data_IF_940904632546
#
_entry.id   IF_940904632546
#
_cell.length_a   1.000
_cell.length_b   1.000
_cell.length_c   1.000
_cell.angle_alpha   90.00
_cell.angle_beta   90.00
_cell.angle_gamma   90.00
#
_symmetry.space_group_name_H-M   'P 1'
#
loop_
_entity.id
_entity.type
_entity.pdbx_description
1 polymer ?
#
# COMPACT_ATOMS: atom_id res chain seq x y z
N UNK A 1 -17.61 -8.81 12.95
CA UNK A 1 -16.73 -8.68 11.76
C UNK A 1 -15.71 -7.32 11.97
N UNK A 2 -14.72 -7.71 11.83
CA UNK A 2 -13.97 -6.46 11.47
C UNK A 2 -13.59 -6.27 10.44
N UNK A 3 -14.22 -4.65 10.26
CA UNK A 3 -14.28 -3.81 8.82
C UNK A 3 -12.88 -3.70 8.71
N UNK A 4 -12.53 -3.75 7.10
CA UNK A 4 -11.36 -3.68 6.92
C UNK A 4 -11.37 -2.16 6.98
N UNK A 5 -10.04 -0.97 7.23
CA UNK A 5 -9.37 -0.33 7.56
C UNK A 5 -9.46 0.48 6.18
N UNK A 6 -8.42 -0.12 5.38
CA UNK A 6 -7.56 0.05 4.38
C UNK A 6 -7.90 -0.70 2.93
N UNK A 7 -7.73 0.06 1.99
CA UNK A 7 -7.68 -0.72 0.60
C UNK A 7 -6.05 -0.44 0.40
N UNK A 8 -5.17 -1.32 0.08
CA UNK A 8 -3.87 -1.02 -0.41
C UNK A 8 -3.60 -1.21 -2.06
N UNK A 9 -3.54 -0.36 -2.94
CA UNK A 9 -3.20 -0.77 -4.05
C UNK A 9 -2.11 -0.35 -4.79
N UNK A 10 -1.67 -2.12 -5.26
CA UNK A 10 -0.25 -1.85 -5.67
C UNK A 10 0.03 -2.60 -7.07
N UNK A 11 0.45 -2.10 -8.15
CA UNK A 11 0.55 -2.61 -9.50
C UNK A 11 -0.56 -2.68 -10.09
N UNK A 12 -1.87 -2.41 -9.79
CA UNK A 12 -2.98 -2.89 -10.74
C UNK A 12 -3.27 -3.89 -9.61
N UNK A 13 -2.96 -4.26 -8.86
CA UNK A 13 -4.19 -5.14 -7.42
C UNK A 13 -4.21 -4.64 -6.63
N UNK A 14 -5.54 -4.68 -6.43
CA UNK A 14 -5.98 -3.49 -4.80
C UNK A 14 -6.54 -5.22 -4.09
N UNK A 15 -6.32 -4.92 -2.79
CA UNK A 15 -6.51 -5.68 -1.48
C UNK A 15 -7.04 -4.69 -0.36
N UNK A 16 -7.74 -5.44 0.46
CA UNK A 16 -8.39 -4.72 1.81
C UNK A 16 -7.80 -5.32 3.09
N UNK A 17 -7.11 -4.46 3.81
CA UNK A 17 -6.82 -4.77 5.14
C UNK A 17 -7.49 -4.10 6.07
N UNK A 18 -6.99 -4.74 7.71
CA UNK A 18 -7.80 -4.34 9.02
C UNK A 18 -7.05 -2.75 9.42
N UNK A 19 -6.05 -2.72 9.16
CA UNK A 19 -5.10 -2.14 10.17
C UNK A 19 -3.79 -2.02 9.62
N UNK A 20 -3.05 -0.63 9.59
CA UNK A 20 -1.67 -0.50 9.20
C UNK A 20 -0.53 -1.42 9.33
N UNK A 21 -0.63 -2.53 10.77
CA UNK A 21 0.30 -3.25 10.39
C UNK A 21 -0.19 -4.63 9.32
N UNK A 22 -1.01 -4.75 9.00
CA UNK A 22 -1.19 -5.63 7.75
C UNK A 22 -0.98 -4.86 6.28
N UNK A 23 -1.34 -3.61 6.35
CA UNK A 23 0.18 -2.83 5.65
C UNK A 23 0.80 -3.08 5.21
N UNK A 24 1.85 -2.82 6.26
CA UNK A 24 3.31 -3.16 6.15
C UNK A 24 3.63 -4.54 6.05
N UNK A 25 3.25 -5.11 6.48
CA UNK A 25 3.64 -6.75 6.54
C UNK A 25 3.19 -7.17 4.86
N UNK A 26 2.14 -6.56 4.12
CA UNK A 26 2.09 -7.01 2.70
C UNK A 26 3.04 -6.13 2.10
N UNK A 27 3.19 -4.65 2.26
CA UNK A 27 4.21 -4.01 1.73
C UNK A 27 5.44 -4.51 1.41
N UNK A 28 6.36 -4.92 2.81
CA UNK A 28 7.57 -5.81 2.99
C UNK A 28 7.52 -6.83 2.25
N UNK A 29 6.43 -7.73 1.79
CA UNK A 29 6.80 -8.94 0.72
C UNK A 29 6.35 -8.53 -0.55
N UNK A 30 6.63 -7.27 -0.86
CA UNK A 30 7.05 -7.10 -2.43
C UNK A 30 8.19 -6.16 -2.85
N UNK A 31 8.85 -6.73 -3.67
CA UNK A 31 9.97 -6.60 -3.92
C UNK A 31 10.62 -5.02 -4.65
N UNK A 32 10.87 -4.27 -3.93
CA UNK A 32 11.14 -2.76 -4.64
C UNK A 32 11.36 -2.67 -6.26
N UNK A 33 12.13 -4.04 -6.44
CA UNK A 33 12.92 -3.76 -8.32
C UNK A 33 11.61 -3.26 -8.41
N UNK A 34 10.52 -3.76 -8.44
CA UNK A 34 8.73 -3.95 -9.28
C UNK A 34 8.76 -2.40 -9.86
N UNK A 35 9.08 -1.76 -8.62
CA UNK A 35 8.67 -0.11 -8.61
C UNK A 35 9.39 0.48 -10.02
N UNK A 36 10.51 -0.06 -10.39
CA UNK A 36 11.80 -0.19 -11.45
C UNK A 36 10.91 -0.45 -12.82
N UNK A 37 10.34 -0.85 -12.88
CA UNK A 37 9.29 -2.20 -14.32
C UNK A 37 8.10 -1.54 -14.14
N UNK A 38 7.39 -1.68 -13.36
CA UNK A 38 5.94 -1.03 -13.30
C UNK A 38 5.63 0.30 -12.96
N UNK A 39 6.40 1.03 -12.05
CA UNK A 39 6.30 2.32 -11.86
C UNK A 39 5.05 2.32 -10.39
N UNK A 40 5.18 3.75 -9.57
CA UNK A 40 4.32 4.27 -8.75
C UNK A 40 3.42 4.62 -9.28
N UNK A 41 2.89 5.44 -10.45
CA UNK A 41 1.99 5.86 -10.25
C UNK A 41 0.53 5.46 -10.02
N UNK A 42 0.40 4.10 -10.11
CA UNK A 42 -1.09 3.42 -10.00
C UNK A 42 -0.46 2.58 -7.95
N UNK A 43 0.26 3.10 -7.30
CA UNK A 43 0.38 2.46 -6.09
C UNK A 43 0.03 3.71 -5.26
N UNK A 44 -0.85 3.26 -4.12
CA UNK A 44 -1.82 3.93 -3.14
C UNK A 44 -2.36 3.27 -2.28
N UNK A 45 -2.41 3.50 -0.86
CA UNK A 45 -3.38 3.53 0.19
C UNK A 45 -4.61 4.56 0.04
N UNK A 46 -5.45 3.68 0.69
CA UNK A 46 -6.77 4.51 0.83
C UNK A 46 -7.11 4.00 2.37
N UNK A 47 -7.57 5.17 3.23
CA UNK A 47 -8.19 4.90 4.31
C UNK A 47 -9.58 5.04 4.35
N UNK A 48 -10.56 4.13 4.54
CA UNK A 48 -11.97 3.39 4.35
C UNK A 48 -12.37 4.06 4.93
N UNK A 49 -12.48 4.79 5.93
CA UNK A 49 -13.24 5.33 6.91
C UNK A 49 -13.32 6.60 6.83
N UNK A 50 -12.41 7.85 6.02
CA UNK A 50 -12.34 8.54 5.61
C UNK A 50 -11.91 9.47 4.02
N UNK A 51 -11.96 8.44 3.44
CA UNK A 51 -12.02 8.48 2.26
C UNK A 51 -10.28 8.74 1.82
N UNK A 52 -9.83 9.13 3.07
CA UNK A 52 -8.02 10.07 2.43
C UNK A 52 -7.48 9.01 1.76
N UNK A 53 -6.72 9.27 0.75
CA UNK A 53 -5.80 8.65 -0.14
C UNK A 53 -4.47 9.15 0.44
N UNK A 54 -3.55 7.73 0.13
CA UNK A 54 -1.72 8.33 0.47
C UNK A 54 -1.08 7.66 -0.76
N UNK A 55 -0.06 8.29 -1.14
CA UNK A 55 0.82 7.89 -1.75
C UNK A 55 1.77 6.84 -1.27
N UNK A 56 2.17 5.79 -1.99
CA UNK A 56 3.10 4.73 -1.77
C UNK A 56 4.70 5.25 -2.74
N UNK A 57 5.57 4.84 -1.45
CA UNK A 57 7.02 5.34 -2.16
C UNK A 57 7.85 4.07 -1.98
N UNK A 58 9.09 4.46 -1.75
CA UNK A 58 10.17 3.56 -1.47
C UNK A 58 11.53 4.00 -1.58
N UNK A 59 12.37 3.00 -0.45
CA UNK A 59 13.73 3.62 -0.04
C UNK A 59 14.47 1.88 -0.47
N UNK A 60 15.35 1.61 0.22
CA UNK A 60 16.48 0.97 0.46
C UNK A 60 15.86 -0.24 1.69
N UNK A 61 15.03 0.38 2.15
CA UNK A 61 14.06 -0.79 3.12
C UNK A 61 13.08 -1.41 2.63
N UNK A 62 12.44 -0.99 1.92
CA UNK A 62 10.91 -1.43 0.97
C UNK A 62 10.24 -0.35 0.70
N UNK A 63 8.81 -0.82 0.47
CA UNK A 63 7.76 0.07 0.28
C UNK A 63 7.46 1.07 1.56
N UNK A 64 6.92 2.22 1.66
CA UNK A 64 6.27 3.02 2.48
C UNK A 64 5.28 3.80 2.08
N UNK A 65 4.35 3.96 3.33
CA UNK A 65 3.28 5.08 3.27
C UNK A 65 3.49 6.57 3.09
N UNK A 66 2.96 7.45 2.66
CA UNK A 66 3.38 8.69 2.46
C UNK A 66 2.25 9.54 3.37
N UNK A 67 2.07 10.02 4.47
CA UNK A 67 1.14 9.96 5.53
C UNK A 67 0.87 11.91 4.98
#
# INVERSE_FOLDING_TARGET
MEDDRYKLVMFGFGVKLRDLDEVKLRLSQIPTQRAKVEGLEQCYLIDLSNAKKFNINYDENGFFVEF
#
